data_IF_010575714257
#
_entry.id   IF_010575714257
#
_cell.length_a   1.000
_cell.length_b   1.000
_cell.length_c   1.000
_cell.angle_alpha   90.00
_cell.angle_beta   90.00
_cell.angle_gamma   90.00
#
_symmetry.space_group_name_H-M   'P 1'
#
loop_
_entity.id
_entity.type
_entity.pdbx_description
1 polymer ?
#
# COMPACT_ATOMS: atom_id res chain seq x y z
N UNK A 1 13.99 4.56 17.34
CA UNK A 1 12.95 6.04 17.11
C UNK A 1 12.51 4.96 15.81
N UNK A 2 11.20 4.85 15.22
CA UNK A 2 10.39 4.57 14.42
C UNK A 2 10.79 5.93 13.42
N UNK A 3 10.87 5.30 11.86
CA UNK A 3 11.47 5.93 11.03
C UNK A 3 9.46 6.74 9.89
N UNK A 4 8.59 5.88 10.94
CA UNK A 4 7.33 6.01 9.77
C UNK A 4 6.29 6.09 11.40
N UNK A 5 5.41 6.42 11.53
CA UNK A 5 4.35 6.59 12.35
C UNK A 5 2.58 6.70 12.21
N UNK A 6 1.72 6.44 12.73
CA UNK A 6 0.54 7.15 12.47
C UNK A 6 0.16 8.27 13.47
N UNK A 7 -0.83 8.93 14.01
CA UNK A 7 -0.61 9.54 15.02
C UNK A 7 -2.06 10.48 14.78
N UNK A 8 -3.10 10.33 15.42
CA UNK A 8 -4.35 11.31 15.57
C UNK A 8 -4.01 12.63 15.70
N UNK A 9 -5.32 13.24 14.89
CA UNK A 9 -5.01 15.16 15.64
C UNK A 9 -6.21 15.43 15.46
N UNK A 10 -6.79 16.60 16.82
CA UNK A 10 -8.51 16.74 16.66
C UNK A 10 -8.03 17.89 16.18
N UNK A 11 -6.71 18.82 16.18
CA UNK A 11 -7.18 20.31 15.73
C UNK A 11 -7.10 20.50 14.07
N UNK A 12 -8.19 20.81 13.65
CA UNK A 12 -8.68 20.62 11.85
C UNK A 12 -7.08 21.38 11.69
N UNK A 13 -6.27 22.50 12.22
CA UNK A 13 -5.34 23.42 11.76
C UNK A 13 -4.04 22.43 10.85
N UNK A 14 -4.41 21.27 11.70
CA UNK A 14 -2.96 20.42 10.61
C UNK A 14 -3.04 20.10 9.57
N UNK A 15 -4.28 20.28 8.71
CA UNK A 15 -4.36 20.63 6.75
C UNK A 15 -3.67 21.52 6.61
N UNK A 16 -3.53 22.72 7.32
CA UNK A 16 -2.29 23.82 6.62
C UNK A 16 -0.82 23.49 6.78
N UNK A 17 -0.92 22.15 7.86
CA UNK A 17 0.91 22.37 8.01
C UNK A 17 1.22 21.16 7.12
N UNK A 18 1.73 21.31 5.84
CA UNK A 18 1.83 19.81 5.24
C UNK A 18 3.25 19.32 5.58
N UNK A 19 4.05 20.03 6.16
CA UNK A 19 5.29 19.40 6.83
C UNK A 19 5.62 18.58 7.82
N UNK A 20 4.42 18.31 8.33
CA UNK A 20 4.26 17.56 9.62
C UNK A 20 3.53 16.01 9.31
N UNK A 21 3.12 15.77 7.93
CA UNK A 21 3.05 14.64 7.37
C UNK A 21 2.96 14.56 5.75
N UNK A 22 2.99 13.20 5.73
CA UNK A 22 3.26 12.95 4.54
C UNK A 22 1.66 12.81 3.65
N UNK A 23 0.70 11.80 4.61
CA UNK A 23 -0.65 11.65 4.03
C UNK A 23 -1.38 12.18 5.36
N UNK A 24 -2.64 12.94 4.60
CA UNK A 24 -3.40 13.28 6.14
C UNK A 24 -5.00 12.63 5.50
N UNK A 25 -5.83 11.85 6.62
CA UNK A 25 -6.53 11.19 6.23
C UNK A 25 -7.88 12.17 7.38
N UNK A 26 -8.73 12.64 6.59
CA UNK A 26 -9.54 13.95 7.04
C UNK A 26 -11.03 12.95 7.01
N UNK A 27 -10.78 12.19 8.08
CA UNK A 27 -12.27 11.68 8.10
C UNK A 27 -13.56 12.61 8.55
N UNK A 28 -13.96 13.23 8.92
CA UNK A 28 -15.43 14.20 8.94
C UNK A 28 -15.37 14.51 7.53
N UNK A 29 -14.01 14.96 6.59
CA UNK A 29 -14.15 15.71 5.09
C UNK A 29 -14.38 14.40 4.14
N UNK A 30 -14.38 12.90 4.21
CA UNK A 30 -13.58 11.24 3.77
C UNK A 30 -12.77 12.25 2.84
N UNK A 31 -11.92 12.47 3.10
CA UNK A 31 -10.71 12.96 2.03
C UNK A 31 -9.75 12.64 2.49
N UNK A 32 -8.48 12.15 2.04
CA UNK A 32 -7.19 11.57 1.83
C UNK A 32 -6.54 12.76 0.78
N UNK A 33 -5.60 13.53 1.44
CA UNK A 33 -4.91 14.73 1.14
C UNK A 33 -3.15 13.90 1.16
N UNK A 34 -2.60 14.35 0.08
CA UNK A 34 -1.07 13.49 -0.02
C UNK A 34 -0.27 15.05 0.28
N UNK A 35 0.84 15.13 1.08
CA UNK A 35 1.58 16.02 1.10
C UNK A 35 2.62 16.52 0.09
N UNK A 36 2.61 17.77 -0.50
CA UNK A 36 3.82 18.45 -1.92
C UNK A 36 4.80 17.04 -2.08
N UNK A 37 5.58 17.36 -0.88
CA UNK A 37 6.91 16.54 -0.66
C UNK A 37 6.67 14.79 -1.02
N UNK A 38 5.52 14.90 -0.66
CA UNK A 38 5.34 12.97 -0.56
C UNK A 38 4.85 12.24 -1.68
N UNK A 39 4.32 13.38 -2.89
CA UNK A 39 3.44 12.88 -3.77
C UNK A 39 3.82 11.74 -4.82
N UNK A 40 5.11 11.98 -5.20
CA UNK A 40 5.96 10.96 -5.56
C UNK A 40 5.92 9.41 -5.52
N UNK A 41 6.47 9.89 -3.82
CA UNK A 41 6.29 8.50 -3.10
C UNK A 41 4.92 7.67 -2.90
N UNK A 42 3.62 8.36 -3.22
CA UNK A 42 2.59 8.10 -2.71
C UNK A 42 1.51 8.30 -4.10
N UNK A 43 2.08 8.17 -5.24
CA UNK A 43 1.66 7.96 -6.24
C UNK A 43 0.67 6.62 -6.31
N UNK A 44 -0.36 7.60 -6.63
CA UNK A 44 -1.53 6.08 -6.72
C UNK A 44 -1.63 5.29 -8.01
N UNK A 45 -1.67 3.73 -7.72
CA UNK A 45 -1.84 2.85 -8.88
C UNK A 45 -3.07 2.66 -8.91
N UNK A 46 -3.39 1.46 -10.26
CA UNK A 46 -4.71 1.09 -10.27
C UNK A 46 -4.73 0.35 -9.39
N UNK A 47 -3.90 -0.43 -8.70
CA UNK A 47 -4.20 -1.58 -7.60
C UNK A 47 -4.91 -0.84 -6.24
N UNK A 48 -4.63 0.43 -5.94
CA UNK A 48 -5.41 1.50 -4.85
C UNK A 48 -6.64 1.29 -5.10
N UNK A 49 -6.75 2.13 -6.66
CA UNK A 49 -8.41 1.91 -7.03
C UNK A 49 -9.01 0.83 -6.82
N UNK A 50 -8.73 -0.52 -7.57
CA UNK A 50 -9.22 -1.86 -7.23
C UNK A 50 -9.46 -1.92 -5.78
N UNK A 51 -8.48 -1.95 -4.60
CA UNK A 51 -8.73 -1.94 -3.63
C UNK A 51 -9.73 -1.11 -2.79
N UNK A 52 -9.75 -0.05 -2.82
CA UNK A 52 -11.03 1.08 -2.63
C UNK A 52 -12.57 0.39 -2.97
N UNK A 53 -12.24 0.32 -4.74
CA UNK A 53 -13.77 0.00 -4.73
C UNK A 53 -14.08 -1.39 -4.62
N UNK A 54 -13.35 -2.38 -4.25
CA UNK A 54 -13.79 -3.70 -3.98
C UNK A 54 -14.06 -3.36 -1.80
N UNK A 55 -13.57 -2.49 -1.20
CA UNK A 55 -14.14 -2.11 0.46
C UNK A 55 -15.24 -1.13 0.11
N UNK A 56 -15.79 -0.73 -0.67
CA UNK A 56 -17.15 0.39 -1.57
C UNK A 56 -18.14 -0.28 -1.68
N UNK A 57 -17.70 -1.81 -2.17
CA UNK A 57 -18.67 -3.14 -3.09
C UNK A 57 -19.22 -3.98 -1.52
N UNK A 58 -18.09 -3.77 -0.65
CA UNK A 58 -18.55 -4.90 0.68
C UNK A 58 -19.11 -4.05 1.53
N UNK A 59 -19.25 -2.45 1.83
CA UNK A 59 -19.75 -2.10 2.47
C UNK A 59 -21.25 -1.65 2.03
N UNK A 60 -21.15 -1.61 0.76
CA UNK A 60 -22.76 -1.65 -0.25
C UNK A 60 -24.14 -3.13 0.54
N UNK A 61 -22.93 -4.18 0.79
CA UNK A 61 -24.02 -5.08 1.33
C UNK A 61 -23.79 -5.26 2.24
N UNK A 62 -25.48 -4.68 2.40
CA UNK A 62 -25.92 -4.76 3.63
C UNK A 62 -25.90 -5.91 4.60
N UNK A 63 -25.81 -7.48 3.50
CA UNK A 63 -25.69 -8.61 4.82
C UNK A 63 -24.75 -8.94 4.79
N UNK A 64 -23.27 -8.44 4.55
CA UNK A 64 -22.19 -8.98 5.37
C UNK A 64 -22.06 -8.62 6.49
N UNK A 65 -21.34 -9.55 7.31
CA UNK A 65 -21.02 -8.99 8.60
C UNK A 65 -19.67 -8.23 8.67
N UNK A 66 -19.23 -7.60 9.44
CA UNK A 66 -17.85 -6.99 9.87
C UNK A 66 -16.62 -7.97 10.14
N UNK A 67 -17.21 -9.44 10.53
CA UNK A 67 -16.40 -10.53 10.43
C UNK A 67 -16.32 -10.86 8.76
N UNK A 68 -16.62 -10.90 8.06
CA UNK A 68 -17.17 -11.24 6.71
C UNK A 68 -15.79 -10.20 5.58
N UNK A 69 -16.18 -8.73 6.07
CA UNK A 69 -15.34 -7.95 5.18
C UNK A 69 -14.45 -7.41 5.56
N UNK A 70 -13.61 -8.21 6.96
CA UNK A 70 -12.85 -8.58 7.72
C UNK A 70 -11.96 -9.68 7.14
N UNK A 71 -12.47 -11.07 6.76
CA UNK A 71 -12.16 -11.86 5.48
C UNK A 71 -11.92 -11.60 4.22
N UNK A 72 -12.79 -10.83 3.86
CA UNK A 72 -12.95 -10.86 2.41
C UNK A 72 -12.05 -9.73 1.81
N UNK A 73 -10.96 -8.85 3.02
CA UNK A 73 -10.15 -7.59 3.16
C UNK A 73 -8.73 -8.41 3.08
N UNK A 74 -9.14 -9.73 3.89
CA UNK A 74 -7.58 -10.28 4.23
C UNK A 74 -6.88 -11.14 2.82
N UNK A 75 -8.27 -11.48 2.42
CA UNK A 75 -7.72 -12.95 1.53
C UNK A 75 -7.76 -11.87 0.17
N UNK A 76 -8.43 -10.54 -0.01
CA UNK A 76 -7.69 -9.38 -1.64
C UNK A 76 -6.27 -8.98 -1.74
N UNK A 77 -6.05 -8.78 0.12
CA UNK A 77 -4.47 -8.17 0.40
C UNK A 77 -3.54 -9.55 0.10
N UNK A 78 -3.89 -10.96 0.66
CA UNK A 78 -3.19 -12.19 0.13
C UNK A 78 -3.17 -12.11 -1.22
N UNK A 79 -4.15 -12.39 -2.57
CA UNK A 79 -3.50 -12.10 -3.23
C UNK A 79 -2.99 -11.21 -4.28
N UNK A 80 -2.85 -10.07 -3.38
CA UNK A 80 -1.63 -9.41 -4.00
C UNK A 80 -0.56 -9.51 -3.51
N UNK A 81 -0.40 -9.91 -1.97
CA UNK A 81 0.64 -10.69 -1.93
C UNK A 81 1.01 -11.80 -2.45
N UNK A 82 0.50 -12.64 -2.84
CA UNK A 82 0.79 -13.88 -3.45
C UNK A 82 1.62 -13.63 -5.42
N UNK A 83 0.41 -12.51 -5.84
CA UNK A 83 1.19 -11.75 -7.17
C UNK A 83 2.55 -11.45 -7.38
N UNK A 84 3.44 -10.59 -5.88
CA UNK A 84 4.37 -10.15 -5.40
C UNK A 84 5.09 -11.41 -5.40
N UNK A 85 4.63 -12.32 -4.94
CA UNK A 85 5.52 -13.64 -4.33
C UNK A 85 6.05 -14.33 -5.69
N UNK A 86 5.15 -14.13 -6.64
CA UNK A 86 5.12 -14.60 -8.41
C UNK A 86 6.24 -14.17 -8.56
N UNK A 87 6.41 -12.95 -8.47
CA UNK A 87 7.59 -12.11 -9.11
C UNK A 87 8.78 -12.27 -8.48
N UNK A 88 9.11 -13.32 -7.09
CA UNK A 88 10.17 -12.93 -6.41
C UNK A 88 11.39 -14.59 -7.10
N UNK A 89 12.10 -14.48 -7.11
CA UNK A 89 13.10 -15.51 -7.18
C UNK A 89 13.45 -16.06 -6.25
N UNK A 90 14.03 -17.56 -6.47
CA UNK A 90 14.46 -18.52 -4.96
C UNK A 90 15.79 -18.15 -4.69
N UNK A 91 16.36 -17.32 -3.89
CA UNK A 91 17.78 -17.61 -3.24
C UNK A 91 18.10 -18.62 -3.26
N UNK A 92 19.03 -19.32 -4.06
CA UNK A 92 19.13 -20.84 -4.21
C UNK A 92 20.24 -20.97 -2.73
N UNK A 93 21.09 -19.84 -1.95
CA UNK A 93 21.22 -20.41 -0.75
C UNK A 93 20.89 -20.76 0.81
N UNK A 94 19.47 -19.83 0.78
CA UNK A 94 18.50 -19.85 1.90
C UNK A 94 17.12 -20.50 1.93
N UNK A 95 16.80 -20.45 0.70
CA UNK A 95 15.50 -20.90 0.57
C UNK A 95 14.35 -20.04 0.69
N UNK A 96 14.74 -19.12 1.00
CA UNK A 96 14.27 -17.33 1.23
C UNK A 96 13.83 -16.63 -0.44
N UNK A 97 12.30 -16.93 -0.39
CA UNK A 97 11.66 -16.09 -1.35
C UNK A 97 12.40 -14.41 -1.06
N UNK A 98 13.33 -14.14 -2.73
CA UNK A 98 14.06 -12.86 -2.85
C UNK A 98 13.74 -12.03 -4.10
N UNK A 99 13.39 -10.92 -3.91
CA UNK A 99 13.17 -9.90 -5.48
C UNK A 99 14.29 -9.04 -5.28
N UNK A 100 15.13 -9.35 -6.59
CA UNK A 100 16.11 -8.58 -7.24
C UNK A 100 15.29 -7.46 -7.84
N UNK A 101 16.09 -6.72 -7.60
CA UNK A 101 16.16 -4.86 -8.56
C UNK A 101 15.81 -5.15 -9.71
N UNK A 102 16.37 -5.87 -10.30
CA UNK A 102 16.48 -6.34 -12.08
C UNK A 102 14.94 -7.01 -12.28
N UNK A 103 14.43 -7.66 -11.72
CA UNK A 103 13.08 -8.46 -11.76
C UNK A 103 12.12 -7.44 -12.16
N UNK A 104 12.44 -6.36 -11.75
CA UNK A 104 11.21 -5.23 -11.86
C UNK A 104 11.92 -4.47 -13.14
N UNK A 105 12.79 -4.24 -13.56
CA UNK A 105 13.51 -3.87 -14.93
C UNK A 105 12.95 -4.40 -15.97
N UNK A 106 13.23 -5.52 -15.72
CA UNK A 106 12.99 -6.29 -17.24
C UNK A 106 11.80 -6.14 -17.41
N UNK A 107 10.55 -6.13 -16.95
CA UNK A 107 9.46 -6.57 -16.81
C UNK A 107 8.78 -4.79 -17.25
N UNK A 108 9.70 -4.01 -17.20
CA UNK A 108 9.30 -2.62 -17.95
C UNK A 108 7.52 -2.10 -17.49
N UNK A 109 7.88 -1.90 -16.12
CA UNK A 109 6.44 -1.64 -15.15
C UNK A 109 6.15 -0.10 -15.02
N UNK A 110 5.48 0.61 -15.60
CA UNK A 110 4.81 2.13 -15.40
C UNK A 110 6.85 2.51 -13.80
N UNK A 111 6.50 3.46 -13.95
CA UNK A 111 7.53 3.90 -12.99
C UNK A 111 6.66 3.98 -11.13
N UNK A 112 5.48 4.14 -11.30
CA UNK A 112 4.92 4.41 -10.45
C UNK A 112 4.35 2.80 -9.67
N UNK A 113 4.40 1.84 -10.85
CA UNK A 113 4.24 0.49 -10.13
C UNK A 113 5.09 -0.02 -9.78
N UNK A 114 6.65 0.34 -10.46
CA UNK A 114 7.60 -0.26 -10.11
C UNK A 114 7.87 0.21 -8.41
N UNK A 115 8.11 1.30 -8.07
CA UNK A 115 8.16 1.65 -6.66
C UNK A 115 7.10 1.53 -5.78
N UNK A 116 5.54 1.45 -6.36
CA UNK A 116 4.36 0.13 -5.48
C UNK A 116 4.89 -1.05 -4.93
N UNK A 117 5.42 -1.79 -6.27
CA UNK A 117 5.85 -2.87 -5.79
C UNK A 117 7.39 -3.06 -4.99
N UNK A 118 8.37 -2.47 -5.07
CA UNK A 118 9.38 -2.15 -4.83
C UNK A 118 8.86 -2.15 -2.75
N UNK A 119 7.94 -1.04 -2.83
CA UNK A 119 8.24 -0.48 -1.45
C UNK A 119 7.27 -1.80 -0.69
N UNK A 120 6.14 -2.68 -1.63
CA UNK A 120 5.67 -3.67 -0.56
C UNK A 120 6.55 -4.54 -0.66
N UNK A 121 7.39 -4.74 -1.65
CA UNK A 121 8.44 -5.71 -1.30
C UNK A 121 9.36 -5.70 0.22
N UNK A 122 9.76 -4.58 0.13
CA UNK A 122 10.45 -3.73 1.95
C UNK A 122 9.42 -4.45 2.73
N UNK A 123 8.39 -4.05 2.71
CA UNK A 123 7.60 -4.17 3.95
C UNK A 123 7.22 -5.67 4.43
N UNK A 124 6.87 -6.26 3.19
CA UNK A 124 6.77 -7.57 3.59
C UNK A 124 8.45 -8.46 3.41
N UNK A 125 9.25 -7.81 3.96
CA UNK A 125 10.49 -8.45 4.16
C UNK A 125 11.05 -9.36 3.00
N UNK A 126 10.89 -9.05 1.90
CA UNK A 126 10.66 -10.30 0.17
C UNK A 126 12.10 -9.00 -0.29
N UNK A 127 12.59 -7.96 0.09
CA UNK A 127 13.22 -7.16 -1.12
C UNK A 127 14.51 -7.34 -0.69
N UNK A 128 15.66 -7.34 -0.73
CA UNK A 128 16.85 -7.35 -0.73
C UNK A 128 17.78 -5.79 -0.36
N UNK A 129 18.20 -5.10 0.45
CA UNK A 129 17.76 -3.55 0.13
C UNK A 129 19.66 -3.84 0.26
#
# INVERSE_FOLDING_TARGET
RHSYYVAGCRDSSISSKPELYDLLVNLPACEISVAPHAKESLTMTKTHKEIAMFMVQLCENHLCTESQIINELADKTQDLLNQLKSLAGVDDSSGKLIINVDTFRDKNLPQAVENFLINLAIAENLFQV
#
